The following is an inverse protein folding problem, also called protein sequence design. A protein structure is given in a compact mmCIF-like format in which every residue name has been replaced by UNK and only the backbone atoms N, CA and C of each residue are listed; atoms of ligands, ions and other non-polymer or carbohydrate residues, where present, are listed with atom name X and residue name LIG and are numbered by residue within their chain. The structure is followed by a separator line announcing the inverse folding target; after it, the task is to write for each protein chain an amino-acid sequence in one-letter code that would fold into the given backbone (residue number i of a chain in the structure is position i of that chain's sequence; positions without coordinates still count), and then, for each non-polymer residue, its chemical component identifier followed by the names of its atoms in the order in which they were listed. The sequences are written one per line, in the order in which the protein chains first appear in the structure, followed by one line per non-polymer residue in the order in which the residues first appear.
data_IF_048253463243
#
_entry.id   IF_048253463243
#
_cell.length_a   1.000
_cell.length_b   1.000
_cell.length_c   1.000
_cell.angle_alpha   90.00
_cell.angle_beta   90.00
_cell.angle_gamma   90.00
#
_symmetry.space_group_name_H-M   'P 1'
#
loop_
_entity.id
_entity.type
_entity.pdbx_description
1 polymer ?
#
# COMPACT_ATOMS: atom_id res chain seq x y z
N UNK A 1 16.67 -22.37 20.20
CA UNK A 1 16.04 -20.79 19.58
C UNK A 1 16.47 -20.89 18.46
N UNK A 2 16.21 -20.57 17.47
CA UNK A 2 16.69 -20.53 15.80
C UNK A 2 17.76 -19.26 16.38
N UNK A 3 18.91 -18.94 15.70
CA UNK A 3 19.79 -17.68 15.62
C UNK A 3 19.08 -16.85 14.58
N UNK A 4 19.12 -15.85 15.10
CA UNK A 4 18.42 -14.68 14.64
C UNK A 4 19.36 -13.91 13.93
N UNK A 5 19.61 -14.32 12.56
CA UNK A 5 20.52 -13.70 11.62
C UNK A 5 19.93 -12.44 10.87
N UNK A 6 20.81 -11.37 11.45
CA UNK A 6 20.29 -10.19 10.12
C UNK A 6 20.86 -10.10 9.34
N UNK A 7 20.58 -9.77 8.10
CA UNK A 7 21.05 -8.63 6.81
C UNK A 7 22.29 -8.10 7.21
N UNK A 8 23.35 -7.93 6.11
CA UNK A 8 24.62 -7.40 6.72
C UNK A 8 24.43 -5.84 6.15
N UNK A 9 23.67 -5.56 4.79
CA UNK A 9 23.37 -4.26 4.50
C UNK A 9 21.99 -3.55 4.95
N UNK A 10 21.19 -4.39 5.12
CA UNK A 10 19.86 -4.01 5.42
C UNK A 10 19.35 -4.37 6.91
N UNK A 11 18.41 -4.23 7.05
CA UNK A 11 17.76 -4.64 8.67
C UNK A 11 16.80 -5.65 8.56
N UNK A 12 16.76 -6.25 7.80
CA UNK A 12 15.76 -7.72 7.35
C UNK A 12 16.62 -9.17 7.76
N UNK A 13 15.52 -9.53 8.74
CA UNK A 13 16.59 -11.04 9.37
C UNK A 13 15.54 -12.39 9.22
N UNK A 14 15.62 -13.24 9.80
CA UNK A 14 15.59 -14.51 9.10
C UNK A 14 13.99 -14.79 10.42
N UNK A 15 13.99 -14.17 11.40
CA UNK A 15 12.92 -14.76 12.59
C UNK A 15 11.43 -14.83 12.14
N UNK A 16 10.78 -14.00 11.30
CA UNK A 16 9.65 -13.96 11.15
C UNK A 16 9.39 -14.33 9.51
N UNK A 17 10.44 -14.06 8.52
CA UNK A 17 10.67 -14.63 7.15
C UNK A 17 11.10 -15.84 6.59
N UNK A 18 10.18 -16.56 5.83
CA UNK A 18 10.99 -18.06 6.11
C UNK A 18 11.35 -17.90 4.49
N UNK A 19 11.65 -16.29 4.18
CA UNK A 19 11.44 -16.41 2.79
C UNK A 19 13.05 -16.15 2.09
N UNK A 20 13.43 -15.87 3.52
CA UNK A 20 15.06 -14.47 3.11
C UNK A 20 16.04 -16.09 3.27
N UNK A 21 17.19 -15.83 2.59
CA UNK A 21 18.33 -16.02 2.20
C UNK A 21 18.92 -15.38 2.61
N UNK A 22 20.64 -15.62 2.71
CA UNK A 22 21.97 -14.68 2.64
C UNK A 22 22.99 -15.67 1.92
N UNK A 23 23.91 -14.65 1.04
CA UNK A 23 24.97 -15.11 0.59
C UNK A 23 25.83 -14.94 1.52
N UNK A 24 27.04 -15.32 0.69
CA UNK A 24 28.58 -15.31 1.84
C UNK A 24 28.99 -14.10 2.09
N UNK A 25 28.29 -12.97 1.66
CA UNK A 25 28.63 -11.88 2.20
C UNK A 25 27.62 -11.81 3.59
N UNK A 26 26.70 -12.36 3.86
CA UNK A 26 25.28 -12.19 4.83
C UNK A 26 24.66 -11.14 4.32
N UNK A 27 24.42 -11.05 3.12
CA UNK A 27 23.36 -10.26 2.23
C UNK A 27 22.33 -10.79 1.57
N UNK A 28 21.12 -10.18 2.01
CA UNK A 28 19.98 -10.97 1.80
C UNK A 28 19.45 -10.88 0.26
N UNK A 29 18.75 -11.80 -0.04
CA UNK A 29 17.89 -12.28 -0.99
C UNK A 29 17.03 -11.15 -1.16
N UNK A 30 16.57 -9.89 -0.61
CA UNK A 30 15.79 -9.09 -0.97
C UNK A 30 16.45 -7.65 -1.29
N UNK A 31 17.54 -7.31 -0.77
CA UNK A 31 18.73 -6.35 -1.14
C UNK A 31 19.05 -6.86 -2.60
N UNK A 32 19.55 -7.84 -2.88
CA UNK A 32 19.99 -8.06 -3.90
C UNK A 32 19.17 -8.15 -5.19
N UNK A 33 17.96 -8.92 -5.03
CA UNK A 33 16.88 -8.39 -6.10
C UNK A 33 16.77 -6.79 -6.22
N UNK A 34 16.58 -6.23 -5.17
CA UNK A 34 16.23 -4.59 -5.00
C UNK A 34 17.31 -4.08 -6.01
N UNK A 35 18.66 -4.37 -5.90
CA UNK A 35 19.55 -3.46 -6.20
C UNK A 35 20.21 -3.80 -7.50
N UNK A 36 19.07 -5.19 -8.43
CA UNK A 36 19.23 -5.16 -9.80
C UNK A 36 18.47 -4.36 -10.84
N UNK A 37 17.50 -3.81 -9.82
CA UNK A 37 16.18 -2.97 -10.67
C UNK A 37 16.97 -1.11 -10.58
N UNK A 38 17.74 -0.87 -9.68
CA UNK A 38 18.17 0.28 -10.15
C UNK A 38 19.16 0.83 -10.88
N UNK A 39 18.70 1.62 -12.06
CA UNK A 39 19.09 2.52 -12.91
C UNK A 39 19.39 0.91 -14.48
N UNK A 40 18.68 -0.11 -14.07
CA UNK A 40 18.56 -0.52 -14.96
C UNK A 40 16.74 -0.75 -15.73
N UNK A 41 15.95 -1.14 -15.22
CA UNK A 41 14.54 -0.69 -15.41
C UNK A 41 13.54 -0.68 -14.90
N UNK A 42 13.66 -0.22 -13.08
CA UNK A 42 12.16 0.06 -12.43
C UNK A 42 12.85 1.51 -11.57
N UNK A 43 13.95 1.75 -11.13
CA UNK A 43 14.33 2.82 -10.43
C UNK A 43 15.35 3.47 -11.35
N UNK A 44 15.00 4.89 -11.43
CA UNK A 44 15.71 5.78 -12.59
C UNK A 44 16.21 7.43 -11.41
N UNK A 45 16.92 7.28 -9.89
CA UNK A 45 16.95 8.72 -9.75
C UNK A 45 17.84 9.41 -10.17
N UNK A 46 18.12 10.05 -11.30
CA UNK A 46 19.00 10.21 -12.08
C UNK A 46 18.78 11.20 -13.75
N UNK A 47 19.40 11.88 -14.17
CA UNK A 47 18.77 12.43 -15.31
C UNK A 47 17.93 11.41 -16.41
N UNK A 48 18.67 10.38 -16.99
CA UNK A 48 17.96 9.18 -17.54
C UNK A 48 16.62 9.61 -17.21
N UNK A 49 15.96 8.74 -15.60
CA UNK A 49 14.71 9.31 -14.96
C UNK A 49 14.09 10.63 -15.09
N UNK A 50 14.59 11.54 -15.09
CA UNK A 50 14.17 12.94 -15.38
C UNK A 50 13.77 13.23 -17.03
N UNK A 51 14.75 12.52 -17.68
CA UNK A 51 14.16 12.49 -19.09
C UNK A 51 12.60 11.87 -19.04
N UNK A 52 13.08 10.43 -18.93
CA UNK A 52 11.41 9.57 -18.80
C UNK A 52 10.26 10.20 -18.01
N UNK A 53 10.37 10.73 -17.35
CA UNK A 53 9.64 11.46 -16.99
C UNK A 53 8.93 12.39 -17.38
N UNK A 54 9.33 13.15 -18.21
CA UNK A 54 9.10 14.18 -19.17
C UNK A 54 8.69 13.84 -20.27
N UNK A 55 8.76 13.14 -21.07
CA UNK A 55 8.47 12.15 -21.96
C UNK A 55 7.08 11.52 -21.80
N UNK A 56 6.92 11.22 -20.55
CA UNK A 56 5.38 10.38 -19.96
C UNK A 56 4.62 11.48 -19.62
N UNK A 57 5.40 12.95 -19.20
CA UNK A 57 4.17 13.80 -18.63
C UNK A 57 4.06 14.32 -20.23
N UNK A 58 4.87 14.70 -21.08
CA UNK A 58 4.66 15.13 -22.29
C UNK A 58 3.36 14.59 -23.07
N UNK A 59 3.70 13.46 -23.18
CA UNK A 59 2.53 11.95 -23.33
C UNK A 59 1.40 11.85 -22.98
N UNK A 60 1.52 12.64 -21.53
CA UNK A 60 -0.09 12.14 -20.84
C UNK A 60 -0.73 13.10 -21.90
N UNK A 61 -0.27 14.59 -21.48
CA UNK A 61 -0.81 15.74 -21.88
C UNK A 61 -1.41 15.92 -23.40
N UNK A 62 -0.41 15.34 -23.95
CA UNK A 62 -0.85 15.23 -25.50
C UNK A 62 -2.50 14.27 -26.07
N UNK A 63 -2.04 13.28 -24.98
CA UNK A 63 -3.38 12.25 -25.55
C UNK A 63 -4.35 12.63 -24.73
N UNK A 64 -4.71 13.91 -23.54
CA UNK A 64 -5.85 13.69 -23.08
C UNK A 64 -6.05 15.51 -22.95
N UNK A 65 -5.60 15.89 -24.23
CA UNK A 65 -5.45 17.40 -24.82
C UNK A 65 -6.97 18.19 -25.08
N UNK A 66 -8.06 17.45 -25.31
CA UNK A 66 -9.66 17.68 -25.60
C UNK A 66 -10.07 17.07 -24.15
N UNK A 67 -9.64 16.60 -23.18
CA UNK A 67 -10.20 16.11 -21.67
C UNK A 67 -10.16 16.52 -20.91
N UNK A 68 -11.52 16.61 -19.78
CA UNK A 68 -11.53 17.66 -18.64
C UNK A 68 -10.04 17.01 -17.79
N UNK A 69 -9.24 15.88 -17.77
CA UNK A 69 -8.69 15.68 -16.90
C UNK A 69 -7.10 14.80 -17.78
N UNK A 70 -6.05 14.57 -17.44
CA UNK A 70 -4.94 14.18 -18.01
C UNK A 70 -4.70 12.48 -17.51
N UNK A 71 -4.92 12.58 -15.99
CA UNK A 71 -4.46 11.36 -15.27
C UNK A 71 -5.58 11.21 -14.29
N UNK A 72 -5.93 10.07 -13.54
CA UNK A 72 -6.57 9.70 -12.25
C UNK A 72 -5.58 9.05 -10.89
N UNK A 73 -5.76 9.64 -9.84
CA UNK A 73 -4.64 8.92 -8.85
C UNK A 73 -5.48 8.59 -7.74
N UNK A 74 -5.22 7.48 -6.86
CA UNK A 74 -5.91 7.77 -5.68
C UNK A 74 -5.06 8.34 -4.71
N UNK A 75 -6.06 8.88 -3.60
CA UNK A 75 -5.33 10.05 -2.75
C UNK A 75 -5.92 9.20 -1.25
N UNK A 76 -4.82 9.23 -0.12
CA UNK A 76 -5.06 8.17 0.86
C UNK A 76 -4.36 9.06 2.35
N UNK A 77 -4.25 10.57 1.97
CA UNK A 77 -3.84 11.26 3.05
C UNK A 77 -1.89 10.90 3.62
N UNK A 78 -2.12 10.15 2.96
CA UNK A 78 -0.20 9.43 3.21
C UNK A 78 0.65 10.45 2.02
N UNK A 79 2.05 10.18 2.63
CA UNK A 79 3.03 10.99 2.02
C UNK A 79 3.17 10.97 0.59
N UNK A 80 3.46 9.52 0.56
CA UNK A 80 3.72 9.11 -1.23
C UNK A 80 2.60 9.39 -2.26
N UNK A 81 1.18 9.53 -1.79
CA UNK A 81 0.70 9.81 -2.80
C UNK A 81 0.19 11.36 -2.72
N UNK A 82 0.20 11.85 -1.89
CA UNK A 82 0.10 13.37 -1.54
C UNK A 82 1.41 14.05 -1.93
N UNK A 83 2.87 13.45 -2.27
CA UNK A 83 3.61 14.56 -2.75
C UNK A 83 3.83 13.60 -4.15
N UNK A 84 2.91 12.95 -4.32
CA UNK A 84 3.31 12.98 -6.09
C UNK A 84 1.42 14.06 -6.90
N UNK A 85 0.27 14.04 -6.09
CA UNK A 85 -0.65 14.94 -6.50
C UNK A 85 0.13 16.01 -6.60
N UNK A 86 0.92 16.71 -5.47
CA UNK A 86 2.29 18.14 -5.39
C UNK A 86 3.24 18.34 -6.72
N UNK A 87 3.55 16.90 -7.14
CA UNK A 87 4.02 16.79 -8.34
C UNK A 87 3.65 17.17 -9.20
N UNK A 88 2.27 16.42 -9.47
CA UNK A 88 1.58 16.59 -10.79
C UNK A 88 0.80 18.00 -10.97
N UNK A 89 0.78 18.44 -9.87
CA UNK A 89 0.31 19.82 -10.17
C UNK A 89 1.16 20.98 -10.45
N UNK A 90 2.94 20.58 -10.18
CA UNK A 90 4.01 20.73 -10.19
C UNK A 90 4.48 21.16 -11.87
N UNK A 91 4.20 19.68 -12.34
CA UNK A 91 4.06 19.29 -13.60
C UNK A 91 2.94 19.72 -14.51
N UNK A 92 1.84 20.65 -14.21
CA UNK A 92 1.04 21.29 -14.97
C UNK A 92 -0.38 20.32 -15.27
N UNK A 93 -0.23 19.06 -14.81
CA UNK A 93 -1.07 18.11 -14.97
C UNK A 93 -2.42 18.04 -14.35
N UNK A 94 -3.81 18.13 -15.32
CA UNK A 94 -5.05 18.23 -14.93
C UNK A 94 -5.49 16.51 -13.79
N UNK A 95 -5.01 16.30 -12.45
CA UNK A 95 -5.32 15.28 -12.00
C UNK A 95 -7.05 15.14 -11.12
N UNK A 96 -7.54 14.12 -11.42
CA UNK A 96 -8.67 13.80 -10.67
C UNK A 96 -8.41 12.56 -9.84
N UNK A 97 -7.94 13.20 -8.50
CA UNK A 97 -7.83 12.59 -7.10
C UNK A 97 -8.98 11.57 -6.87
N UNK A 98 -8.69 10.62 -6.62
CA UNK A 98 -10.60 9.28 -6.21
C UNK A 98 -9.83 9.09 -4.57
N UNK A 99 -10.52 9.35 -3.58
CA UNK A 99 -10.21 8.95 -2.26
C UNK A 99 -11.53 7.83 -2.19
N UNK A 100 -11.01 6.69 -1.41
CA UNK A 100 -11.74 5.80 -1.15
C UNK A 100 -11.94 6.06 0.69
N UNK A 101 -13.22 6.20 0.79
CA UNK A 101 -13.40 6.51 2.26
C UNK A 101 -13.80 5.41 2.55
N UNK A 102 -13.15 4.33 3.79
CA UNK A 102 -13.29 3.16 4.21
C UNK A 102 -14.36 2.98 5.72
N UNK A 103 -14.22 4.60 6.13
CA UNK A 103 -14.09 4.67 7.69
C UNK A 103 -13.05 4.63 8.46
N UNK A 104 -11.82 4.30 8.53
CA UNK A 104 -10.65 4.14 9.05
C UNK A 104 -9.91 5.32 8.92
N UNK A 105 -10.19 6.27 8.22
CA UNK A 105 -9.27 7.36 7.78
C UNK A 105 -8.72 7.73 9.24
N UNK A 106 -7.92 8.47 9.48
CA UNK A 106 -7.38 9.75 10.62
C UNK A 106 -7.73 10.53 10.40
N UNK A 107 -7.99 11.77 11.33
CA UNK A 107 -8.16 13.22 11.05
C UNK A 107 -7.50 13.91 10.52
N UNK A 108 -6.40 13.72 11.08
CA UNK A 108 -5.12 13.99 10.37
C UNK A 108 -4.69 13.88 8.98
N UNK A 109 -4.86 12.66 8.23
CA UNK A 109 -5.11 12.56 7.20
C UNK A 109 -6.23 13.06 5.96
N UNK A 110 -7.38 13.20 6.60
CA UNK A 110 -8.65 14.03 5.79
C UNK A 110 -8.12 14.93 6.12
N UNK A 111 -7.55 15.64 6.52
CA UNK A 111 -6.81 17.09 6.66
C UNK A 111 -6.21 17.34 5.87
N UNK A 112 -5.13 16.47 5.75
CA UNK A 112 -3.82 16.54 4.71
C UNK A 112 -4.35 16.38 3.07
N UNK A 113 -5.47 15.93 3.06
CA UNK A 113 -6.11 15.66 1.50
C UNK A 113 -6.79 17.04 1.60
N UNK A 114 -7.76 17.53 2.08
CA UNK A 114 -8.35 18.49 1.72
C UNK A 114 -7.39 19.64 1.42
N UNK A 115 -6.47 20.03 2.39
CA UNK A 115 -5.57 20.96 1.95
C UNK A 115 -4.64 20.74 1.02
N UNK A 116 -4.07 19.96 0.68
CA UNK A 116 -3.80 19.50 -0.61
C UNK A 116 -4.72 19.50 -1.92
N UNK A 117 -5.13 19.47 -1.76
CA UNK A 117 -6.42 19.28 -3.13
C UNK A 117 -6.91 20.88 -3.22
N UNK A 118 -6.95 21.54 -2.16
CA UNK A 118 -7.30 22.89 -2.67
C UNK A 118 -5.88 23.38 -2.85
N UNK A 119 -5.12 23.47 -2.29
CA UNK A 119 -4.16 24.22 -2.80
C UNK A 119 -3.30 23.67 -4.03
N UNK A 120 -3.36 22.78 -4.81
CA UNK A 120 -3.24 22.16 -5.72
C UNK A 120 -3.78 22.22 -6.76
N UNK A 121 -5.41 22.64 -6.80
CA UNK A 121 -6.75 22.89 -7.04
C UNK A 121 -7.21 21.73 -7.21
N UNK A 122 -6.92 20.29 -7.37
CA UNK A 122 -7.35 19.46 -7.62
C UNK A 122 -8.80 18.80 -7.24
N UNK A 123 -9.52 18.26 -8.50
CA UNK A 123 -10.45 17.94 -8.20
C UNK A 123 -10.68 16.36 -7.64
N UNK A 124 -11.31 16.30 -6.62
CA UNK A 124 -11.51 14.99 -5.88
C UNK A 124 -12.92 14.87 -5.74
N UNK A 125 -13.14 13.40 -5.68
CA UNK A 125 -14.43 12.52 -5.54
C UNK A 125 -14.08 11.56 -4.41
N UNK A 126 -14.29 11.72 -3.51
CA UNK A 126 -15.38 10.51 -2.46
C UNK A 126 -16.18 9.37 -3.00
N UNK A 127 -15.58 7.93 -2.40
CA UNK A 127 -16.40 6.80 -2.93
C UNK A 127 -16.20 6.04 -1.08
N UNK A 128 -17.67 6.14 -0.61
CA UNK A 128 -17.63 5.60 0.85
C UNK A 128 -18.11 3.50 0.38
N UNK A 129 -17.44 3.13 0.62
CA UNK A 129 -17.73 1.41 0.43
C UNK A 129 -19.16 1.23 1.15
N UNK A 130 -20.04 0.28 0.74
CA UNK A 130 -20.92 -0.02 2.54
C UNK A 130 -20.37 -0.61 3.65
N UNK A 131 -20.36 0.43 4.24
CA UNK A 131 -19.82 0.14 5.72
C UNK A 131 -20.06 -1.14 6.73
N UNK A 132 -21.18 -1.50 6.72
CA UNK A 132 -21.45 -2.81 7.27
C UNK A 132 -21.22 -3.97 6.12
N UNK A 133 -21.16 -4.31 5.13
CA UNK A 133 -20.79 -5.20 4.39
C UNK A 133 -18.92 -5.14 3.95
N UNK A 134 -18.53 -4.06 4.45
CA UNK A 134 -17.12 -3.83 4.33
C UNK A 134 -16.38 -4.28 6.13
N UNK A 135 -16.76 -4.09 7.18
CA UNK A 135 -16.75 -3.99 8.38
C UNK A 135 -17.05 -5.48 8.69
N UNK A 136 -18.25 -6.13 7.97
CA UNK A 136 -18.31 -7.95 7.99
C UNK A 136 -17.13 -8.43 7.41
N UNK A 137 -17.04 -7.79 6.14
CA UNK A 137 -15.60 -8.63 5.38
C UNK A 137 -14.20 -8.54 5.87
N UNK A 138 -13.86 -7.70 6.69
CA UNK A 138 -12.68 -7.23 7.60
C UNK A 138 -12.83 -8.07 8.64
N UNK A 139 -14.01 -8.28 9.49
CA UNK A 139 -14.09 -9.08 11.00
C UNK A 139 -14.13 -10.53 10.25
N UNK A 140 -13.80 -10.96 9.03
CA UNK A 140 -14.20 -11.99 8.31
C UNK A 140 -12.75 -12.91 8.27
N UNK A 141 -12.09 -11.68 7.81
CA UNK A 141 -10.49 -11.99 7.47
C UNK A 141 -9.88 -12.08 8.85
N UNK A 142 -9.59 -11.36 9.99
CA UNK A 142 -9.47 -11.49 11.29
C UNK A 142 -9.65 -12.69 11.94
N UNK A 143 -11.21 -13.30 11.52
CA UNK A 143 -11.20 -14.48 12.44
C UNK A 143 -10.95 -16.26 11.32
N UNK A 144 -10.15 -15.91 10.19
CA UNK A 144 -9.62 -16.18 9.24
C UNK A 144 -8.28 -16.22 9.78
N UNK A 145 -7.55 -15.65 10.30
CA UNK A 145 -6.42 -15.61 11.33
C UNK A 145 -5.25 -15.40 10.22
N UNK A 146 -5.77 -14.96 8.64
CA UNK A 146 -4.42 -14.43 8.04
C UNK A 146 -4.08 -13.64 8.44
N UNK A 147 -2.82 -13.40 7.61
CA UNK A 147 -1.76 -12.48 8.27
C UNK A 147 -1.91 -10.91 7.57
N UNK A 148 -2.36 -10.95 6.17
CA UNK A 148 -3.31 -10.05 5.19
C UNK A 148 -4.08 -9.54 5.39
N UNK A 149 -5.08 -8.95 6.30
CA UNK A 149 -6.59 -8.28 6.20
C UNK A 149 -6.74 -7.18 5.93
N UNK A 150 -5.82 -6.86 5.11
CA UNK A 150 -6.10 -5.31 4.16
C UNK A 150 -6.35 -6.02 2.61
N UNK A 151 -6.23 -6.87 2.63
CA UNK A 151 -6.62 -7.80 1.13
C UNK A 151 -8.10 -7.52 0.68
N UNK A 152 -8.99 -7.29 1.42
CA UNK A 152 -10.14 -7.01 0.97
C UNK A 152 -10.10 -5.25 0.11
N UNK A 153 -9.55 -4.34 1.39
CA UNK A 153 -9.32 -3.16 1.35
C UNK A 153 -8.99 -2.49 0.29
N UNK A 154 -7.97 -3.45 -0.48
CA UNK A 154 -7.25 -2.81 -1.41
C UNK A 154 -7.85 -3.45 -2.87
N UNK A 155 -8.76 -4.92 -2.73
CA UNK A 155 -9.31 -4.70 -3.52
C UNK A 155 -10.32 -3.96 -4.55
N UNK A 156 -11.25 -3.24 -2.91
CA UNK A 156 -12.31 -2.34 -3.49
C UNK A 156 -11.35 -0.93 -3.46
N UNK A 157 -10.54 -1.13 -3.22
CA UNK A 157 -10.07 0.65 -3.73
C UNK A 157 -9.49 0.53 -4.88
N UNK A 158 -8.77 -0.70 -6.02
CA UNK A 158 -8.60 -1.05 -7.00
C UNK A 158 -10.11 -0.86 -7.71
N UNK A 159 -10.95 -1.63 -7.38
CA UNK A 159 -12.03 -1.55 -8.42
C UNK A 159 -12.92 -0.36 -8.48
N UNK A 160 -12.65 0.37 -7.19
CA UNK A 160 -13.40 1.90 -7.87
C UNK A 160 -12.52 2.68 -8.58
N UNK A 161 -11.46 2.67 -8.64
CA UNK A 161 -10.33 3.48 -8.87
C UNK A 161 -10.42 2.74 -10.53
N UNK A 162 -10.11 1.60 -11.18
CA UNK A 162 -10.23 1.25 -12.16
C UNK A 162 -11.98 1.58 -12.85
N UNK A 163 -12.69 1.40 -12.13
CA UNK A 163 -14.63 1.72 -12.32
C UNK A 163 -14.16 3.44 -13.13
N UNK A 164 -13.92 3.89 -12.10
CA UNK A 164 -13.24 5.20 -12.55
C UNK A 164 -12.80 5.68 -13.57
N UNK A 165 -11.25 5.40 -14.18
CA UNK A 165 -10.58 5.50 -15.35
C UNK A 165 -11.85 4.94 -16.19
N UNK A 166 -12.53 3.73 -16.45
CA UNK A 166 -13.30 3.67 -17.50
C UNK A 166 -14.06 4.75 -17.39
N UNK A 167 -14.62 5.22 -16.23
CA UNK A 167 -15.92 5.99 -16.64
C UNK A 167 -15.43 7.82 -16.95
N UNK A 168 -14.69 7.68 -16.78
CA UNK A 168 -14.03 9.05 -17.00
C UNK A 168 -13.83 9.02 -18.65
N UNK A 169 -13.32 8.07 -19.36
CA UNK A 169 -12.72 7.88 -20.66
C UNK A 169 -11.19 8.04 -20.20
N UNK A 170 -10.64 7.85 -19.12
CA UNK A 170 -8.78 8.57 -19.02
C UNK A 170 -8.18 7.36 -18.97
N UNK A 171 -7.34 6.67 -19.62
CA UNK A 171 -6.52 5.66 -19.54
C UNK A 171 -4.96 5.34 -18.08
N UNK A 172 -4.77 6.99 -18.11
CA UNK A 172 -3.56 6.90 -17.07
C UNK A 172 -3.93 7.29 -15.73
N UNK A 173 -3.15 6.25 -15.07
CA UNK A 173 -3.62 6.07 -13.58
C UNK A 173 -2.12 6.42 -12.90
N UNK A 174 -2.04 7.45 -12.22
CA UNK A 174 -0.70 7.41 -11.85
C UNK A 174 -0.73 6.66 -10.02
N UNK A 175 -0.18 5.96 -9.96
CA UNK A 175 0.61 5.28 -8.20
C UNK A 175 1.32 5.95 -7.81
N UNK A 176 1.26 6.17 -6.30
CA UNK A 176 2.11 6.54 -5.40
C UNK A 176 2.61 5.64 -4.71
N UNK A 177 2.78 4.52 -5.43
CA UNK A 177 4.00 3.44 -4.97
C UNK A 177 5.14 3.46 -5.23
N UNK A 178 6.47 3.52 -5.28
CA UNK A 178 7.63 3.50 -5.27
C UNK A 178 8.46 2.89 -4.79
N UNK A 179 10.17 3.06 -5.50
CA UNK A 179 11.13 1.81 -5.07
C UNK A 179 11.77 2.33 -3.93
N UNK A 180 11.75 3.50 -3.66
CA UNK A 180 12.76 4.10 -2.76
C UNK A 180 12.17 3.49 -1.61
N UNK A 181 11.02 3.28 -1.09
CA UNK A 181 10.02 2.87 0.45
C UNK A 181 9.85 1.77 -0.03
N UNK A 182 9.58 1.06 -0.53
CA UNK A 182 8.92 0.18 -1.08
C UNK A 182 9.72 -1.51 -1.59
N UNK A 183 10.89 -1.35 -2.28
CA UNK A 183 11.79 -2.23 -3.01
C UNK A 183 11.94 -3.26 -1.91
N UNK A 184 11.86 -3.62 -0.69
CA UNK A 184 11.57 -4.30 0.12
C UNK A 184 10.52 -5.12 0.69
N UNK A 185 10.28 -6.00 -0.10
CA UNK A 185 8.77 -7.04 0.42
C UNK A 185 8.90 -8.22 1.08
N UNK A 186 8.60 -8.19 2.28
CA UNK A 186 8.19 -9.49 2.90
C UNK A 186 7.53 -10.52 2.00
N UNK A 187 7.94 -11.83 1.71
CA UNK A 187 6.94 -12.38 0.86
C UNK A 187 5.82 -13.65 1.38
N UNK A 188 6.28 -13.86 3.09
CA UNK A 188 5.72 -14.49 3.66
C UNK A 188 4.13 -13.89 4.20
N UNK A 189 4.13 -12.65 4.31
CA UNK A 189 2.88 -11.53 5.23
C UNK A 189 2.22 -10.85 4.08
N UNK A 190 1.87 -10.75 3.14
CA UNK A 190 1.26 -9.61 1.84
C UNK A 190 0.55 -11.01 1.17
N UNK A 191 -0.69 -10.93 0.33
CA UNK A 191 -0.93 -12.09 -0.19
C UNK A 191 -1.61 -10.92 -1.35
N UNK A 192 -2.17 -11.68 -2.84
CA UNK A 192 -2.62 -11.07 -3.90
C UNK A 192 -4.40 -10.19 -3.16
N UNK A 193 -4.48 -9.12 -3.46
CA UNK A 193 -5.74 -8.34 -3.33
C UNK A 193 -6.38 -8.46 -4.59
N UNK A 194 -5.84 -9.04 -5.69
CA UNK A 194 -6.94 -9.54 -6.65
C UNK A 194 -7.64 -10.98 -6.80
N UNK A 195 -6.83 -11.50 -5.64
CA UNK A 195 -7.45 -12.78 -5.60
C UNK A 195 -9.35 -12.97 -4.91
N UNK A 196 -9.92 -12.47 -5.93
CA UNK A 196 -11.33 -12.81 -5.58
C UNK A 196 -12.06 -13.78 -4.74
N UNK A 197 -11.60 -14.82 -5.25
CA UNK A 197 -11.86 -16.14 -4.81
C UNK A 197 -11.61 -16.89 -3.63
N UNK A 198 -10.54 -16.02 -2.90
CA UNK A 198 -9.77 -16.31 -1.76
C UNK A 198 -10.48 -15.05 -1.00
N UNK A 199 -11.30 -13.94 -1.24
CA UNK A 199 -12.04 -13.07 -0.59
C UNK A 199 -13.49 -13.83 -0.28
N UNK A 200 -14.15 -14.00 -1.60
CA UNK A 200 -15.51 -14.95 -1.49
C UNK A 200 -15.49 -15.93 -0.55
N UNK A 201 -14.19 -17.04 -0.57
CA UNK A 201 -14.33 -18.34 0.30
C UNK A 201 -13.86 -17.48 1.94
N UNK A 202 -13.15 -16.86 1.98
CA UNK A 202 -12.73 -16.58 3.60
C UNK A 202 -14.49 -16.21 3.91
N UNK A 203 -15.17 -14.76 3.13
CA UNK A 203 -16.49 -14.41 3.51
C UNK A 203 -16.98 -15.37 3.87
N UNK A 204 -17.50 -16.65 3.17
CA UNK A 204 -18.36 -17.41 2.80
C UNK A 204 -18.05 -18.14 4.27
N UNK A 205 -16.75 -18.18 4.86
CA UNK A 205 -16.77 -19.42 6.15
C UNK A 205 -17.21 -18.42 7.31
N UNK A 206 -16.75 -17.48 7.23
CA UNK A 206 -16.77 -16.49 8.21
C UNK A 206 -17.82 -15.24 8.73
N UNK A 207 -17.50 -14.62 7.77
CA UNK A 207 -18.86 -13.59 7.35
C UNK A 207 -20.58 -14.07 7.30
N UNK A 208 -21.11 -12.58 8.11
CA UNK A 208 -22.43 -12.73 8.47
C UNK A 208 -23.15 -12.11 7.46
N UNK A 209 -23.07 -11.03 6.69
CA UNK A 209 -23.75 -10.51 6.39
C UNK A 209 -23.30 -10.62 4.54
N UNK A 210 -23.86 -10.03 3.70
CA UNK A 210 -23.89 -9.92 2.41
C UNK A 210 -23.05 -8.73 2.12
N UNK A 211 -21.79 -9.36 0.77
CA UNK A 211 -20.75 -8.73 -0.12
C UNK A 211 -21.31 -8.32 -1.57
N UNK A 212 -22.82 -8.09 -1.84
CA UNK A 212 -23.15 -7.47 -3.02
C UNK A 212 -23.59 -6.19 -3.39
N UNK A 213 -23.12 -5.02 -2.32
CA UNK A 213 -22.98 -4.09 -2.64
C UNK A 213 -20.90 -3.35 -2.57
N UNK A 214 -20.67 -4.36 -2.02
CA UNK A 214 -18.90 -4.49 -2.58
C UNK A 214 -18.53 -4.88 -3.93
N UNK A 215 -17.62 -3.69 -4.35
CA UNK A 215 -16.94 -3.98 -5.30
C UNK A 215 -16.14 -4.90 -5.69
N UNK A 216 -15.66 -5.59 -6.25
CA UNK A 216 -14.53 -6.55 -6.62
C UNK A 216 -14.07 -6.36 -8.40
N UNK A 217 -12.69 -6.27 -8.04
CA UNK A 217 -12.09 -6.65 -9.42
C UNK A 217 -11.17 -7.27 -9.05
N UNK A 218 -11.23 -8.86 -9.98
CA UNK A 218 -10.45 -10.00 -10.52
C UNK A 218 -9.10 -9.84 -10.59
N UNK A 219 -8.17 -10.79 -11.10
CA UNK A 219 -6.86 -10.62 -11.57
C UNK A 219 -6.91 -10.77 -13.03
N UNK A 220 -8.05 -11.59 -13.19
CA UNK A 220 -8.04 -11.56 -15.02
C UNK A 220 -8.64 -10.27 -15.70
N UNK A 221 -9.95 -9.57 -14.99
CA UNK A 221 -10.23 -8.58 -15.05
C UNK A 221 -9.23 -7.28 -14.98
N UNK A 222 -7.99 -7.27 -14.01
CA UNK A 222 -7.55 -6.30 -14.14
C UNK A 222 -6.27 -6.78 -15.11
N UNK A 223 -5.53 -7.83 -15.40
CA UNK A 223 -4.94 -7.95 -16.46
C UNK A 223 -5.52 -7.90 -18.25
N UNK A 224 -7.14 -8.16 -18.19
CA UNK A 224 -7.50 -7.57 -19.55
C UNK A 224 -7.44 -5.70 -19.72
N UNK A 225 -7.42 -5.26 -18.83
CA UNK A 225 -7.35 -4.04 -18.61
C UNK A 225 -6.02 -3.47 -19.16
N UNK A 226 -5.42 -3.95 -18.28
CA UNK A 226 -3.81 -3.22 -18.78
C UNK A 226 -3.34 -3.81 -20.10
N UNK A 227 -3.67 -5.12 -20.76
CA UNK A 227 -3.16 -5.63 -22.16
C UNK A 227 -4.02 -4.77 -23.09
N UNK A 228 -5.57 -4.46 -23.19
CA UNK A 228 -5.92 -4.06 -24.14
C UNK A 228 -5.58 -2.27 -23.93
N UNK A 229 -4.35 -1.50 -23.23
CA UNK A 229 -4.53 -0.63 -22.61
C UNK A 229 -5.77 0.93 -22.47
N UNK A 230 -6.73 -0.02 -21.77
CA UNK A 230 -7.53 0.64 -20.91
C UNK A 230 -7.36 1.63 -19.72
N UNK A 231 -6.34 0.62 -19.03
CA UNK A 231 -5.93 1.42 -18.28
C UNK A 231 -4.22 1.56 -18.35
N UNK A 232 -3.43 2.36 -18.17
CA UNK A 232 -1.94 2.01 -18.16
C UNK A 232 -1.58 2.91 -16.86
N UNK A 233 -1.24 1.93 -15.97
CA UNK A 233 -0.57 2.40 -14.52
C UNK A 233 1.28 3.12 -14.39
N UNK A 234 1.48 4.24 -14.20
CA UNK A 234 2.59 4.67 -14.17
C UNK A 234 2.68 5.35 -12.50
N UNK A 235 4.26 5.29 -12.51
CA UNK A 235 5.00 5.13 -11.40
C UNK A 235 6.03 6.49 -11.42
N UNK A 236 5.50 7.97 -11.70
CA UNK A 236 6.51 8.74 -11.81
C UNK A 236 7.84 8.89 -10.41
N UNK A 237 7.26 8.42 -9.43
CA UNK A 237 7.83 8.55 -7.92
C UNK A 237 9.18 7.52 -8.79
N UNK A 238 9.34 6.60 -9.19
CA UNK A 238 10.64 5.29 -9.69
C UNK A 238 11.20 6.42 -10.58
N UNK A 239 11.14 7.48 -11.45
CA UNK A 239 11.57 8.32 -12.36
C UNK A 239 12.50 9.52 -11.40
N UNK A 240 12.52 9.76 -10.27
CA UNK A 240 13.42 11.04 -9.34
C UNK A 240 13.92 10.57 -7.93
N UNK A 241 14.64 11.42 -7.99
CA UNK A 241 15.60 11.22 -6.73
C UNK A 241 14.23 11.14 -5.74
N UNK A 242 13.49 10.12 -5.20
CA UNK A 242 12.29 10.56 -4.50
C UNK A 242 13.00 10.29 -2.66
N UNK A 243 13.19 11.55 -2.00
CA UNK A 243 13.02 11.58 -0.75
C UNK A 243 12.14 12.13 0.04
N UNK A 244 11.94 10.80 0.98
CA UNK A 244 11.14 11.04 2.50
C UNK A 244 10.86 12.24 3.15
N UNK A 245 11.87 13.11 3.67
CA UNK A 245 12.25 14.00 4.41
C UNK A 245 11.91 15.24 3.65
N UNK A 246 12.63 15.51 2.30
CA UNK A 246 12.33 16.54 1.38
C UNK A 246 10.79 16.76 0.67
N UNK A 247 9.77 15.27 0.81
CA UNK A 247 8.87 15.40 0.53
C UNK A 247 7.84 16.18 1.45
N UNK A 248 8.03 15.35 3.06
CA UNK A 248 7.49 16.14 4.02
C UNK A 248 7.97 17.45 4.02
N UNK A 249 9.26 17.51 4.00
CA UNK A 249 9.19 19.65 3.66
C UNK A 249 8.38 20.21 2.86
N UNK A 250 8.63 20.23 1.41
CA UNK A 250 7.85 20.60 0.47
C UNK A 250 6.29 20.76 0.54
N UNK A 251 5.76 20.06 1.12
CA UNK A 251 4.55 19.36 1.63
C UNK A 251 4.01 20.26 2.85
N UNK A 252 5.07 20.32 3.90
CA UNK A 252 4.83 21.45 4.55
C UNK A 252 4.10 22.72 4.46
N UNK A 253 5.36 23.13 3.56
CA UNK A 253 5.34 24.38 2.88
C UNK A 253 4.66 24.76 2.31
N UNK A 254 3.81 23.86 1.13
CA UNK A 254 3.15 24.14 0.12
C UNK A 254 1.61 24.02 0.92
N UNK A 255 1.18 23.45 1.53
CA UNK A 255 -0.49 23.28 2.17
C UNK A 255 -0.48 23.13 3.55
N UNK A 256 0.61 23.05 4.46
CA UNK A 256 0.37 22.91 5.37
C UNK A 256 -0.02 21.01 6.03
N UNK A 257 0.67 20.43 5.13
CA UNK A 257 0.47 18.74 5.34
C UNK A 257 1.36 18.70 6.71
N UNK A 258 0.67 17.91 7.71
CA UNK A 258 1.11 17.41 8.85
C UNK A 258 1.68 15.89 8.79
N UNK A 259 2.81 15.73 9.89
CA UNK A 259 3.13 14.63 9.79
C UNK A 259 2.29 13.42 11.09
N UNK A 260 1.83 12.58 10.45
CA UNK A 260 0.94 11.54 11.47
C UNK A 260 1.89 10.19 12.08
N UNK A 261 3.10 10.30 12.33
CA UNK A 261 4.12 9.66 12.74
C UNK A 261 4.97 8.64 12.08
N UNK A 262 4.36 7.72 11.02
CA UNK A 262 5.03 6.63 10.54
C UNK A 262 4.14 6.57 9.41
N UNK A 263 5.15 5.59 7.79
CA UNK A 263 4.17 5.09 7.11
C UNK A 263 3.23 4.57 7.65
N UNK A 264 1.91 5.28 6.96
CA UNK A 264 0.75 4.20 6.52
C UNK A 264 -0.32 4.20 8.24
N UNK A 265 0.33 5.13 9.27
CA UNK A 265 -0.50 5.62 9.63
C UNK A 265 -1.67 6.37 9.71
N UNK A 266 -1.81 6.98 8.38
CA UNK A 266 -3.01 7.54 7.42
C UNK A 266 -3.88 6.98 8.18
N UNK A 267 -4.23 5.57 7.77
CA UNK A 267 -5.51 5.08 8.27
C UNK A 267 -5.75 3.81 9.50
N UNK A 268 -6.35 3.95 10.38
CA UNK A 268 -6.12 3.62 11.61
C UNK A 268 -6.57 1.52 11.32
N UNK A 269 -7.18 1.23 10.24
CA UNK A 269 -7.17 -0.37 10.39
C UNK A 269 -5.91 -1.01 9.50
N UNK A 270 -5.16 -0.05 8.98
CA UNK A 270 -3.58 -0.69 8.53
C UNK A 270 -2.62 -0.42 9.42
N UNK A 271 -2.73 0.88 9.86
CA UNK A 271 -1.88 1.04 11.07
C UNK A 271 -2.09 -0.29 12.19
N UNK A 272 -3.49 -0.74 12.66
CA UNK A 272 -3.66 -1.77 13.33
C UNK A 272 -3.04 -3.14 12.82
N UNK A 273 -3.20 -3.00 11.50
CA UNK A 273 -2.59 -4.12 10.96
C UNK A 273 -0.92 -4.18 10.98
N UNK A 274 -0.33 -3.47 10.86
CA UNK A 274 1.17 -3.47 10.71
C UNK A 274 1.78 -3.29 11.70
N UNK A 275 0.90 -2.60 13.29
CA UNK A 275 1.86 -2.80 14.20
C UNK A 275 1.31 -3.31 15.83
N UNK A 276 0.23 -4.27 15.34
CA UNK A 276 -0.61 -5.04 16.11
C UNK A 276 -0.70 -6.15 15.80
N UNK A 277 -1.41 -6.33 14.69
CA UNK A 277 -1.64 -7.50 14.23
C UNK A 277 -1.04 -8.59 13.88
N UNK A 278 0.43 -8.35 12.39
CA UNK A 278 1.29 -8.95 12.43
C UNK A 278 2.27 -8.47 13.63
N UNK A 279 2.87 -7.79 14.18
CA UNK A 279 3.66 -8.14 14.95
C UNK A 279 3.12 -9.53 16.61
N UNK A 280 2.16 -9.45 17.29
CA UNK A 280 1.43 -10.16 17.99
C UNK A 280 0.65 -11.47 17.49
N UNK A 281 0.37 -11.25 16.45
CA UNK A 281 -0.01 -12.59 15.90
C UNK A 281 0.88 -13.59 14.92
N UNK A 282 1.63 -13.10 14.63
CA UNK A 282 2.31 -13.47 13.05
C UNK A 282 3.76 -12.98 13.90
N UNK A 283 4.59 -12.60 15.06
CA UNK A 283 6.37 -12.08 15.09
C UNK A 283 6.66 -11.05 13.64
N UNK A 284 5.95 -10.75 13.51
CA UNK A 284 6.47 -9.67 11.88
C UNK A 284 6.25 -8.05 12.47
N UNK A 285 7.73 -7.73 12.13
CA UNK A 285 7.65 -6.28 12.67
C UNK A 285 7.95 -6.11 10.97
N UNK A 286 6.37 -5.06 10.62
CA UNK A 286 6.61 -4.62 9.27
C UNK A 286 7.03 -3.23 8.93
N UNK A 287 7.97 -2.69 9.84
CA UNK A 287 9.19 -1.83 10.08
C UNK A 287 10.44 -1.91 9.28
N UNK A 288 10.84 -3.40 9.90
CA UNK A 288 12.19 -3.74 9.07
C UNK A 288 12.32 -3.72 7.34
N UNK A 289 11.09 -4.40 6.76
CA UNK A 289 10.88 -3.97 5.27
C UNK A 289 10.85 -2.01 4.81
N UNK A 290 10.02 -1.20 5.56
CA UNK A 290 10.19 -0.09 5.40
C UNK A 290 11.84 0.47 5.53
N UNK A 291 12.27 -0.02 6.70
CA UNK A 291 13.56 0.91 6.91
C UNK A 291 14.68 -0.24 5.44
N UNK A 292 14.41 -1.34 5.76
CA UNK A 292 15.19 -1.81 4.72
C UNK A 292 15.39 -1.11 3.11
N UNK A 293 14.18 -1.16 2.69
CA UNK A 293 14.47 -0.21 1.58
C UNK A 293 14.63 1.24 1.96
N UNK A 294 14.26 2.19 2.71
CA UNK A 294 15.50 3.22 2.52
C UNK A 294 16.67 2.88 2.73
N UNK A 295 17.11 1.80 3.21
CA UNK A 295 18.69 2.15 3.47
C UNK A 295 18.70 1.60 2.40
N UNK A 296 18.51 0.93 0.97
CA UNK A 296 18.63 0.62 -0.36
C UNK A 296 18.94 1.24 -0.90
N UNK A 297 17.84 2.46 -1.32
CA UNK A 297 17.48 3.54 -1.56
C UNK A 297 18.16 4.74 -1.08
N UNK A 298 19.50 4.71 -0.34
CA UNK A 298 20.37 5.61 0.50
C UNK A 298 19.96 6.72 1.32
N UNK A 299 18.60 6.63 1.80
CA UNK A 299 17.84 7.79 2.38
C UNK A 299 18.25 7.37 4.09
N UNK A 300 18.60 6.47 4.14
CA UNK A 300 18.96 6.01 5.68
C UNK A 300 20.30 4.96 5.79
N UNK A 301 21.19 5.20 6.96
CA UNK A 301 22.08 4.36 7.16
C UNK A 301 21.58 3.43 7.42
N UNK A 302 22.04 2.16 7.89
CA UNK A 302 21.76 0.55 8.75
C UNK A 302 21.69 0.64 9.90
N UNK A 303 22.93 1.43 10.27
CA UNK A 303 22.55 1.97 11.83
C UNK A 303 21.26 2.61 12.22
N UNK A 304 21.13 3.79 11.54
CA UNK A 304 20.15 4.83 11.93
C UNK A 304 18.63 3.55 11.86
N UNK A 305 18.67 3.02 10.50
CA UNK A 305 17.71 2.25 10.71
C UNK A 305 17.42 0.54 11.97
N UNK A 306 18.57 0.16 12.09
CA UNK A 306 18.65 -0.72 13.27
C UNK A 306 18.47 0.40 14.55
N UNK A 307 18.70 1.30 14.93
CA UNK A 307 18.24 2.06 15.88
C UNK A 307 16.59 2.74 15.70
N UNK A 308 16.23 2.52 14.91
CA UNK A 308 14.62 2.72 15.15
C UNK A 308 13.98 1.56 15.03
N UNK A 309 14.48 0.28 14.51
CA UNK A 309 13.56 -0.94 15.38
C UNK A 309 13.88 -1.27 16.74
N UNK A 310 14.99 -0.43 17.32
CA UNK A 310 15.04 -0.77 18.70
C UNK A 310 14.23 0.14 19.43
N UNK A 311 13.42 0.97 18.68
CA UNK A 311 12.32 1.91 19.55
C UNK A 311 10.44 1.23 19.33
N UNK A 312 10.00 1.51 20.70
CA UNK A 312 8.49 0.60 20.13
C UNK A 312 7.94 0.90 19.08
N UNK A 313 7.12 0.07 18.46
CA UNK A 313 6.62 0.00 17.45
C UNK A 313 5.43 0.78 17.15
N UNK A 314 4.65 1.03 17.99
CA UNK A 314 3.37 1.92 18.36
C UNK A 314 3.63 2.73 19.66
N UNK A 315 3.10 4.54 19.84
CA UNK A 315 2.42 4.50 21.38
C UNK A 315 1.13 3.64 21.69
N UNK A 316 1.42 3.31 23.24
CA UNK A 316 0.21 2.24 23.97
C UNK A 316 -1.01 2.81 23.54
N UNK A 317 -1.10 4.09 24.11
CA UNK A 317 -2.33 4.94 24.14
C UNK A 317 -2.91 5.05 23.01
N UNK A 318 -2.40 5.24 21.78
CA UNK A 318 -3.05 5.47 20.50
C UNK A 318 -3.41 3.94 19.91
N UNK A 319 -2.32 3.13 20.03
CA UNK A 319 -3.08 1.78 19.43
C UNK A 319 -4.47 1.57 20.55
N UNK A 320 -4.50 1.39 21.37
CA UNK A 320 -5.08 1.43 22.49
C UNK A 320 -6.77 2.15 22.03
N UNK A 321 -6.57 3.01 21.40
CA UNK A 321 -7.60 4.12 21.08
C UNK A 321 -7.98 3.20 19.65
N UNK A 322 -7.04 3.04 18.46
CA UNK A 322 -7.42 2.40 17.59
C UNK A 322 -7.94 1.29 17.37
N UNK A 323 -7.75 0.29 18.17
CA UNK A 323 -8.29 -1.03 19.03
C UNK A 323 -10.01 -0.72 19.20
N UNK A 324 -10.20 0.15 20.16
CA UNK A 324 -11.34 0.68 20.83
C UNK A 324 -12.21 1.06 19.09
N UNK A 325 -11.63 1.29 18.38
CA UNK A 325 -12.80 2.40 17.29
C UNK A 325 -12.94 0.78 16.72
N UNK A 326 -11.57 0.24 16.04
CA UNK A 326 -11.89 -1.44 15.38
C UNK A 326 -12.79 -2.13 15.97
N UNK A 327 -13.16 -2.01 17.31
CA UNK A 327 -14.10 -3.32 18.15
C UNK A 327 -15.15 -2.51 18.14
N UNK A 328 -15.41 -1.23 18.03
CA UNK A 328 -16.77 -0.53 17.65
C UNK A 328 -17.00 -1.09 16.54
N UNK A 329 -15.93 -0.87 15.38
CA UNK A 329 -16.79 -0.69 14.12
C UNK A 329 -16.96 -2.44 13.69
N UNK A 330 -16.22 -2.95 14.30
CA UNK A 330 -16.68 -4.41 14.55
C UNK A 330 -17.75 -5.36 15.08
N UNK A 331 -18.22 -4.38 15.81
CA UNK A 331 -19.15 -4.51 16.98
C UNK A 331 -18.22 -6.09 18.14
N UNK A 332 -17.74 -5.77 18.12
CA UNK A 332 -16.48 -6.82 18.77
C UNK A 332 -16.74 -6.85 20.33
N UNK A 333 -16.68 -7.40 21.23
CA UNK A 333 -16.64 -7.27 22.76
C UNK A 333 -14.87 -7.46 22.96
N UNK A 334 -13.95 -7.26 24.18
CA UNK A 334 -13.15 -7.21 24.72
C UNK A 334 -12.95 -8.78 24.65
N UNK A 335 -13.84 -10.01 25.05
CA UNK A 335 -13.35 -11.32 25.39
C UNK A 335 -13.47 -11.74 23.31
N UNK A 336 -14.46 -10.99 22.90
CA UNK A 336 -14.28 -11.66 21.29
C UNK A 336 -13.29 -11.59 20.67
N UNK A 337 -12.80 -9.83 20.85
CA UNK A 337 -11.42 -9.83 20.02
C UNK A 337 -9.99 -10.32 20.85
N UNK A 338 -10.27 -10.36 22.07
CA UNK A 338 -9.12 -11.52 22.51
C UNK A 338 -9.29 -12.96 22.35
N UNK A 339 -10.31 -13.68 21.82
CA UNK A 339 -10.53 -14.78 21.19
C UNK A 339 -9.98 -15.13 20.22
N UNK A 340 -10.36 -13.49 18.95
CA UNK A 340 -9.59 -13.23 17.86
C UNK A 340 -8.30 -13.90 18.17
N UNK A 341 -7.32 -12.65 18.42
CA UNK A 341 -6.02 -12.50 18.93
C UNK A 341 -5.66 -14.16 19.20
N UNK A 342 -6.12 -14.65 19.91
CA UNK A 342 -5.56 -16.27 20.23
C UNK A 342 -5.42 -16.83 19.34
N UNK A 343 -6.65 -17.22 18.46
CA UNK A 343 -6.61 -17.99 17.69
C UNK A 343 -5.81 -17.85 17.01
N UNK A 344 -5.57 -19.59 16.28
CA UNK A 344 -4.25 -20.22 15.58
C UNK A 344 -4.08 -19.51 14.08
N UNK A 345 -2.80 -19.36 14.11
CA UNK A 345 -2.46 -18.48 12.38
C UNK A 345 -2.72 -19.35 11.34
N UNK A 346 -3.49 -18.68 10.00
CA UNK A 346 -3.51 -19.52 9.19
C UNK A 346 -3.15 -18.42 7.77
N UNK A 347 -2.57 -19.59 6.71
CA UNK A 347 -2.38 -18.91 5.77
C UNK A 347 -3.74 -18.59 4.55
N UNK A 348 -3.48 -17.42 3.99
CA UNK A 348 -4.41 -17.52 2.22
C UNK A 348 -4.54 -18.89 1.72
N UNK A 349 -3.48 -19.05 2.07
CA UNK A 349 -3.14 -20.69 0.98
C UNK A 349 -4.14 -21.91 1.42
N UNK A 350 -5.01 -21.47 2.74
CA UNK A 350 -5.36 -22.68 3.23
C UNK A 350 -6.98 -22.49 2.86
N UNK A 351 -7.56 -21.68 2.21
CA UNK A 351 -8.71 -21.25 1.59
C UNK A 351 -8.21 -21.41 0.09
N UNK A 352 -9.69 -21.46 -0.01
CA UNK A 352 -9.94 -21.15 -1.54
C UNK A 352 -9.07 -20.02 -2.36
N UNK A 353 -8.36 -20.49 -3.34
CA UNK A 353 -7.38 -19.47 -4.54
C UNK A 353 -7.53 -19.53 -5.68
N UNK A 354 -7.39 -18.18 -6.45
CA UNK A 354 -7.75 -18.10 -7.81
C UNK A 354 -6.71 -19.06 -8.72
N UNK A 355 -6.76 -19.44 -10.20
CA UNK A 355 -5.90 -19.92 -10.38
C UNK A 355 -5.19 -19.09 -12.00
N UNK A 356 -5.97 -18.28 -12.32
CA UNK A 356 -5.99 -17.05 -13.30
C UNK A 356 -3.80 -16.41 -12.71
N UNK A 357 -3.91 -16.16 -11.85
CA UNK A 357 -2.63 -14.87 -11.88
C UNK A 357 -1.17 -16.58 -11.64
N UNK A 358 -1.60 -17.55 -11.23
CA UNK A 358 -0.42 -17.95 -11.16
C UNK A 358 -0.32 -19.09 -12.33
N UNK A 359 -1.07 -18.61 -13.40
CA UNK A 359 -0.94 -19.61 -14.83
C UNK A 359 -0.48 -18.48 -15.53
N UNK A 360 -0.70 -17.13 -15.77
CA UNK A 360 -0.18 -16.39 -16.58
C UNK A 360 1.31 -16.26 -16.11
N UNK A 361 1.35 -16.07 -14.50
CA UNK A 361 3.04 -15.86 -14.30
C UNK A 361 3.89 -17.03 -14.85
N UNK A 362 3.16 -17.96 -14.77
CA UNK A 362 4.08 -19.43 -15.62
C UNK A 362 4.33 -19.23 -17.11
N UNK A 363 3.20 -18.46 -17.43
CA UNK A 363 3.24 -18.36 -19.02
C UNK A 363 4.39 -17.38 -19.70
N UNK A 364 4.74 -16.53 -18.27
CA UNK A 364 5.51 -15.14 -18.75
C UNK A 364 6.82 -15.20 -18.54
N UNK A 365 7.37 -16.75 -18.01
CA UNK A 365 8.52 -16.79 -17.18
C UNK A 365 9.02 -17.72 -19.02
#
# INVERSE_FOLDING_TARGET
MKEIKYCTRCVMNNEADPHITFDEDGVCNYCTEALTHINTDVYFPNEEGEKRLKEMIDKIKSENAEKKYDCIMGISGGLDSAYLAYLGYKWGLRILAVHIDDGYDTEISKENIKKLCEAAKIEMRTITPDAEQFNDLTLAYMKAGVPDVAVPQDNILFAFLYDTVEKEGIKYFLSGGNFALECVLQKGNGYSAMDVTNIKDIHKKFGTKGIDKLKFITSYKKYMRIKNGSVVTLRPLDLIDYNRERAFKELAEFCDFKYYGSKHLENILTAFIQLYWLPNKFGVDKRSSHLSSMVVSGQMTRDEAMAELQKPAYDETMMNEYIGIIKEKLGLTDEAFDEIMNKPTHQHTEYKTERFAPFIRKLLK
#
